data_IF_987099269174
#
_entry.id   IF_987099269174
#
_cell.length_a   1.000
_cell.length_b   1.000
_cell.length_c   1.000
_cell.angle_alpha   90.00
_cell.angle_beta   90.00
_cell.angle_gamma   90.00
#
_symmetry.space_group_name_H-M   'P 1'
#
loop_
_entity.id
_entity.type
_entity.pdbx_description
1 polymer ?
#
# COMPACT_ATOMS: atom_id res chain seq x y z
N UNK A 1 -17.13 18.92 8.18
CA UNK A 1 -17.07 17.51 9.22
C UNK A 1 -18.74 16.85 8.48
N UNK A 2 -18.63 15.92 8.17
CA UNK A 2 -19.96 14.65 8.54
C UNK A 2 -19.99 13.84 9.72
N UNK A 3 -21.04 13.68 10.07
CA UNK A 3 -21.54 13.11 11.37
C UNK A 3 -22.26 11.64 10.54
N UNK A 4 -21.75 10.46 10.37
CA UNK A 4 -21.97 9.31 10.37
C UNK A 4 -22.29 8.05 11.42
N UNK A 5 -22.97 6.86 10.83
CA UNK A 5 -22.98 5.76 12.17
C UNK A 5 -24.05 5.87 13.04
N UNK A 6 -24.15 5.24 13.72
CA UNK A 6 -25.73 5.23 14.77
C UNK A 6 -25.25 6.65 16.04
N UNK A 7 -24.43 6.30 16.56
CA UNK A 7 -24.41 7.47 17.46
C UNK A 7 -24.21 8.81 17.42
N UNK A 8 -24.10 8.96 16.15
CA UNK A 8 -24.29 10.52 15.42
C UNK A 8 -26.14 10.53 15.50
N UNK A 9 -26.85 9.99 15.65
CA UNK A 9 -28.19 10.02 15.79
C UNK A 9 -28.34 10.65 16.95
N UNK A 10 -27.61 10.79 18.10
CA UNK A 10 -27.15 11.53 19.68
C UNK A 10 -27.77 13.09 19.25
N UNK A 11 -28.68 13.46 19.86
CA UNK A 11 -28.61 15.39 19.59
C UNK A 11 -27.88 16.01 20.67
N UNK A 12 -27.51 15.39 21.45
CA UNK A 12 -26.28 15.93 22.57
C UNK A 12 -24.89 15.80 22.22
N UNK A 13 -24.75 14.55 21.22
CA UNK A 13 -23.38 14.56 20.61
C UNK A 13 -23.37 15.58 19.38
N UNK A 14 -24.28 15.65 18.64
CA UNK A 14 -24.37 16.95 17.73
C UNK A 14 -24.14 17.64 18.06
N UNK A 15 -25.04 18.23 19.01
CA UNK A 15 -24.75 19.78 19.72
C UNK A 15 -23.02 20.04 20.28
N UNK A 16 -22.81 18.99 20.47
CA UNK A 16 -21.34 19.17 21.43
C UNK A 16 -20.27 19.22 20.13
N UNK A 17 -20.55 18.09 19.11
CA UNK A 17 -19.70 18.41 18.08
C UNK A 17 -19.60 20.05 17.64
N UNK A 18 -21.07 20.32 17.11
CA UNK A 18 -21.40 21.73 17.06
C UNK A 18 -20.81 23.24 17.89
N UNK A 19 -20.94 23.31 19.00
CA UNK A 19 -20.51 24.26 19.93
C UNK A 19 -18.96 24.11 19.75
N UNK A 20 -18.22 22.70 19.54
CA UNK A 20 -16.75 22.70 19.45
C UNK A 20 -16.21 23.04 17.79
N UNK A 21 -16.57 23.03 16.88
CA UNK A 21 -15.91 22.81 15.87
C UNK A 21 -16.86 23.34 14.66
N UNK A 22 -17.87 24.13 14.98
CA UNK A 22 -18.65 24.77 13.94
C UNK A 22 -18.16 25.99 13.55
N UNK A 23 -17.70 26.81 14.36
CA UNK A 23 -16.73 28.25 13.92
C UNK A 23 -15.81 27.94 13.18
N UNK A 24 -15.05 26.30 13.30
CA UNK A 24 -14.20 26.34 11.95
C UNK A 24 -14.28 25.71 10.96
N UNK A 25 -15.62 24.79 11.22
CA UNK A 25 -15.52 23.62 9.71
C UNK A 25 -16.97 23.68 10.20
N UNK A 26 -17.66 23.46 8.89
CA UNK A 26 -18.95 22.79 8.35
C UNK A 26 -19.22 21.94 9.19
N UNK A 27 -20.84 21.71 9.65
CA UNK A 27 -20.97 20.29 10.29
C UNK A 27 -22.13 19.97 9.38
N UNK A 28 -22.02 18.70 8.43
CA UNK A 28 -23.21 18.03 8.08
C UNK A 28 -23.57 16.70 8.72
N UNK A 29 -24.93 16.60 9.03
CA UNK A 29 -25.71 15.57 9.55
C UNK A 29 -26.24 14.68 8.31
N UNK A 30 -26.24 13.74 7.87
CA UNK A 30 -27.02 13.16 6.55
C UNK A 30 -28.66 12.68 7.73
N UNK A 31 -29.53 12.51 6.71
CA UNK A 31 -30.89 12.71 7.35
C UNK A 31 -31.02 11.41 8.43
N UNK A 32 -30.79 9.92 7.92
CA UNK A 32 -30.41 8.80 8.55
C UNK A 32 -28.90 8.42 8.67
N UNK A 33 -28.31 8.82 9.37
CA UNK A 33 -26.53 8.56 9.96
C UNK A 33 -26.10 7.36 10.18
N UNK A 34 -27.10 6.52 10.63
CA UNK A 34 -27.08 5.01 10.64
C UNK A 34 -26.90 4.30 9.30
N UNK A 35 -27.71 4.73 8.49
CA UNK A 35 -27.28 3.70 7.23
C UNK A 35 -26.63 4.44 6.11
N UNK A 36 -25.76 6.07 6.58
CA UNK A 36 -25.17 6.74 5.13
C UNK A 36 -23.89 6.19 5.18
N UNK A 37 -23.25 5.26 5.54
CA UNK A 37 -22.09 4.57 4.61
C UNK A 37 -22.79 3.41 4.07
N UNK A 38 -23.80 2.82 4.62
CA UNK A 38 -24.30 1.59 3.20
C UNK A 38 -25.11 2.07 2.11
N UNK A 39 -25.42 3.51 2.02
CA UNK A 39 -26.11 4.06 1.26
C UNK A 39 -25.13 4.43 0.31
N UNK A 40 -24.07 5.25 0.53
CA UNK A 40 -22.87 5.48 -0.17
C UNK A 40 -22.00 3.99 -0.58
N UNK A 41 -22.39 3.10 -0.18
CA UNK A 41 -21.79 1.87 -1.00
C UNK A 41 -22.57 1.20 -1.82
N UNK A 42 -23.60 1.53 -1.96
CA UNK A 42 -24.64 0.84 -2.66
C UNK A 42 -25.01 1.63 -3.67
N UNK A 43 -24.90 3.06 -3.81
CA UNK A 43 -24.53 4.28 -4.85
C UNK A 43 -23.14 3.78 -5.63
N UNK A 44 -22.01 3.73 -4.86
CA UNK A 44 -20.38 3.12 -5.65
C UNK A 44 -20.64 1.93 -6.03
N UNK A 45 -21.50 1.16 -5.83
CA UNK A 45 -21.77 -0.47 -6.45
C UNK A 45 -22.86 -0.27 -7.66
N UNK A 46 -23.73 0.52 -7.77
CA UNK A 46 -24.15 1.34 -8.73
C UNK A 46 -23.76 1.90 -9.94
N UNK A 47 -22.57 3.16 -9.61
CA UNK A 47 -21.93 3.35 -10.32
C UNK A 47 -20.29 3.63 -9.81
N UNK A 48 -19.34 2.57 -10.13
CA UNK A 48 -18.04 2.80 -9.15
C UNK A 48 -17.37 3.51 -9.89
N UNK A 49 -17.50 4.48 -11.24
CA UNK A 49 -16.69 5.31 -11.67
C UNK A 49 -17.34 6.65 -11.08
N UNK A 50 -18.03 6.91 -10.12
CA UNK A 50 -18.29 7.89 -9.24
C UNK A 50 -17.27 7.96 -8.21
N UNK A 51 -16.18 7.11 -7.96
CA UNK A 51 -15.36 7.60 -7.33
C UNK A 51 -13.95 7.54 -7.95
N UNK A 52 -13.36 8.25 -8.24
CA UNK A 52 -12.17 8.53 -9.41
C UNK A 52 -10.79 8.44 -8.48
N UNK A 53 -10.62 8.85 -7.37
CA UNK A 53 -9.30 8.45 -6.33
C UNK A 53 -9.54 7.52 -5.24
N UNK A 54 -8.46 7.83 -4.96
CA UNK A 54 -8.47 7.10 -3.27
C UNK A 54 -6.70 7.45 -2.84
N UNK A 55 -6.36 7.94 -1.48
CA UNK A 55 -5.92 8.18 -0.92
C UNK A 55 -4.96 6.80 -0.45
N UNK A 56 -3.99 6.32 -0.55
CA UNK A 56 -3.17 5.06 0.26
C UNK A 56 -2.93 5.51 1.74
N UNK A 57 -3.18 4.31 2.24
CA UNK A 57 -2.83 4.75 3.52
C UNK A 57 -1.93 3.87 4.47
N UNK A 58 -0.73 3.10 3.54
CA UNK A 58 0.33 2.83 3.52
C UNK A 58 1.34 3.15 2.38
N UNK A 59 2.73 3.22 2.90
CA UNK A 59 3.87 2.56 2.15
C UNK A 59 3.95 1.26 1.37
N UNK A 60 3.74 0.57 0.28
CA UNK A 60 4.08 -0.43 -0.50
C UNK A 60 5.05 -0.67 -1.06
N UNK A 61 5.87 -2.19 -1.29
CA UNK A 61 6.87 -2.17 -1.77
C UNK A 61 7.28 -3.52 -1.87
N UNK A 62 8.50 -4.23 -2.15
CA UNK A 62 8.53 -5.26 -2.20
C UNK A 62 10.25 -5.56 -1.51
N UNK A 63 10.21 -6.75 -0.97
CA UNK A 63 12.03 -7.76 -0.49
C UNK A 63 12.30 -7.29 -2.21
N UNK A 64 13.88 -6.80 -2.04
CA UNK A 64 14.98 -7.34 -2.83
C UNK A 64 16.26 -7.42 -1.83
N UNK A 65 17.21 -8.54 -2.36
CA UNK A 65 17.92 -8.57 -2.03
C UNK A 65 19.30 -8.66 -3.13
N UNK A 66 20.00 -6.88 -2.87
CA UNK A 66 20.81 -6.68 -3.90
C UNK A 66 22.13 -7.46 -2.90
N UNK A 67 23.44 -7.59 -3.71
CA UNK A 67 24.80 -7.60 -3.43
C UNK A 67 24.79 -6.19 -2.03
N UNK A 68 25.36 -6.81 -0.79
CA UNK A 68 25.50 -6.27 0.19
C UNK A 68 26.78 -5.76 0.03
N UNK A 69 27.25 -3.99 0.69
CA UNK A 69 27.72 -2.52 0.11
C UNK A 69 28.45 -2.59 1.69
N UNK A 70 29.98 -1.78 1.69
CA UNK A 70 30.41 -1.51 3.36
C UNK A 70 29.71 -0.49 3.46
N UNK A 71 28.72 0.11 2.88
CA UNK A 71 27.30 1.36 3.68
C UNK A 71 26.48 0.66 4.02
N UNK A 72 26.55 -0.65 4.26
CA UNK A 72 25.12 -1.33 4.56
C UNK A 72 25.91 -1.68 5.82
N UNK A 73 24.61 -1.86 6.99
CA UNK A 73 24.77 -2.23 8.00
C UNK A 73 25.20 -4.12 8.02
N UNK A 74 26.68 -4.14 8.34
CA UNK A 74 27.23 -5.41 8.78
C UNK A 74 26.20 -7.19 9.49
N UNK A 75 25.52 -6.23 10.16
CA UNK A 75 24.71 -7.45 11.14
C UNK A 75 23.67 -7.87 10.01
N UNK A 76 23.13 -7.36 9.25
CA UNK A 76 22.77 -7.67 8.59
C UNK A 76 22.81 -8.58 7.12
N UNK A 77 23.82 -8.70 6.95
CA UNK A 77 24.40 -9.31 6.04
C UNK A 77 24.14 -11.12 5.73
N UNK A 78 23.31 -11.04 5.05
CA UNK A 78 23.38 -12.68 4.40
C UNK A 78 24.93 -13.55 4.21
N UNK A 79 24.72 -15.20 4.29
CA UNK A 79 25.92 -15.55 4.12
C UNK A 79 26.56 -15.78 2.53
N UNK A 80 25.00 -15.54 1.92
CA UNK A 80 25.77 -15.20 0.53
C UNK A 80 26.10 -13.99 0.11
N UNK A 81 26.21 -13.43 1.28
CA UNK A 81 26.89 -11.57 0.69
C UNK A 81 25.79 -11.05 0.25
N UNK A 82 24.65 -11.07 0.38
CA UNK A 82 23.35 -10.25 0.15
C UNK A 82 22.83 -9.42 1.03
N UNK A 83 21.77 -8.68 1.26
CA UNK A 83 21.25 -8.16 1.93
C UNK A 83 19.95 -8.10 2.01
N UNK A 84 18.72 -8.32 2.70
CA UNK A 84 17.43 -7.75 2.53
C UNK A 84 17.33 -6.52 2.58
N UNK A 85 16.93 -5.76 1.60
CA UNK A 85 15.73 -4.38 2.18
C UNK A 85 14.49 -4.24 1.15
N UNK A 86 14.15 -3.27 1.11
CA UNK A 86 12.54 -3.16 0.95
C UNK A 86 12.63 -2.00 -0.19
N UNK A 87 12.25 -2.40 -1.46
CA UNK A 87 12.31 -1.41 -2.43
C UNK A 87 10.73 -0.79 -2.77
N UNK A 88 10.71 0.35 -1.99
CA UNK A 88 9.52 1.36 -2.09
C UNK A 88 9.18 1.59 -3.47
N UNK A 89 7.79 1.07 -3.94
CA UNK A 89 7.14 1.59 -5.28
C UNK A 89 6.15 2.60 -4.69
N UNK A 90 5.50 2.64 -4.02
CA UNK A 90 4.44 3.64 -3.93
C UNK A 90 4.00 3.92 -2.72
N UNK A 91 3.95 5.74 -2.06
CA UNK A 91 4.29 5.77 -0.45
C UNK A 91 2.73 5.73 0.05
N UNK A 92 2.35 6.15 1.37
CA UNK A 92 1.21 6.58 1.88
C UNK A 92 1.08 8.07 1.61
N UNK A 93 0.12 8.45 1.35
CA UNK A 93 -0.68 9.62 1.40
C UNK A 93 -0.94 9.97 -0.34
N UNK A 94 -0.06 8.73 -1.22
CA UNK A 94 -0.48 9.30 -2.53
C UNK A 94 -2.06 8.94 -3.28
N UNK A 95 -2.52 9.75 -3.23
CA UNK A 95 -3.51 9.92 -4.37
C UNK A 95 -3.72 9.11 -5.64
N UNK A 96 -4.17 7.96 -5.74
CA UNK A 96 -4.07 7.21 -7.03
C UNK A 96 -5.55 6.74 -7.28
N UNK A 97 -5.80 6.91 -8.83
CA UNK A 97 -6.88 6.40 -9.62
C UNK A 97 -6.83 4.93 -10.03
N UNK A 98 -8.05 4.27 -10.00
CA UNK A 98 -8.18 3.12 -10.56
C UNK A 98 -7.51 2.51 -12.11
N UNK A 99 -6.73 3.74 -12.79
CA UNK A 99 -6.27 3.05 -13.89
C UNK A 99 -4.58 3.38 -13.88
N UNK A 100 -4.04 3.79 -11.89
CA UNK A 100 -2.57 4.18 -12.60
C UNK A 100 -2.27 2.59 -12.23
N UNK A 101 -0.83 2.50 -12.55
CA UNK A 101 -0.09 1.29 -12.45
C UNK A 101 1.44 2.16 -11.90
N UNK A 102 2.01 1.37 -10.78
CA UNK A 102 3.08 1.62 -10.10
C UNK A 102 3.92 0.50 -10.15
N UNK A 103 4.93 0.68 -11.46
CA UNK A 103 5.60 -0.68 -12.29
C UNK A 103 7.04 -0.46 -11.93
N UNK A 104 7.28 -1.38 -11.59
CA UNK A 104 9.34 -1.76 -11.44
C UNK A 104 9.69 -2.66 -11.90
N UNK A 105 10.77 -2.63 -12.69
CA UNK A 105 11.51 -3.90 -13.43
C UNK A 105 12.33 -4.55 -12.02
N UNK A 106 12.49 -6.19 -12.09
CA UNK A 106 13.41 -6.88 -11.11
C UNK A 106 14.04 -7.78 -11.69
N UNK A 107 15.27 -7.92 -11.62
CA UNK A 107 16.02 -9.60 -11.83
C UNK A 107 16.12 -10.00 -10.71
N UNK A 108 16.76 -11.41 -11.50
CA UNK A 108 17.07 -12.16 -10.20
C UNK A 108 18.28 -12.40 -9.47
N UNK A 109 18.21 -12.62 -8.08
CA UNK A 109 19.41 -12.59 -7.85
C UNK A 109 20.82 -13.19 -8.11
N UNK A 110 20.35 -14.27 -8.64
CA UNK A 110 21.82 -15.26 -8.95
C UNK A 110 21.36 -15.44 -10.78
N UNK A 111 22.46 -15.58 -11.14
CA UNK A 111 22.14 -16.58 -12.90
C UNK A 111 21.44 -17.57 -13.16
N UNK A 112 21.45 -18.38 -12.22
CA UNK A 112 21.06 -19.65 -12.34
C UNK A 112 19.40 -19.68 -11.90
N UNK A 113 19.26 -18.88 -10.81
CA UNK A 113 17.83 -18.76 -10.53
C UNK A 113 16.64 -19.37 -11.20
N UNK A 114 16.10 -20.50 -11.13
CA UNK A 114 14.76 -20.65 -11.80
C UNK A 114 13.33 -20.40 -11.49
N UNK A 115 13.70 -19.77 -9.95
CA UNK A 115 12.41 -19.34 -9.94
C UNK A 115 13.01 -17.78 -8.93
N UNK A 116 11.80 -17.02 -9.34
CA UNK A 116 12.00 -15.49 -8.56
C UNK A 116 10.83 -15.08 -7.42
N UNK A 117 11.28 -15.23 -6.20
CA UNK A 117 9.81 -15.18 -5.00
C UNK A 117 9.89 -13.30 -4.87
N UNK A 118 8.81 -13.03 -5.30
CA UNK A 118 8.29 -11.84 -4.53
C UNK A 118 7.65 -11.76 -3.12
N UNK A 119 7.99 -11.32 -1.96
CA UNK A 119 7.09 -10.96 -1.38
C UNK A 119 7.05 -9.41 -0.79
N UNK A 120 5.76 -8.95 -0.83
CA UNK A 120 5.23 -7.33 -1.23
C UNK A 120 4.74 -7.11 0.68
N UNK A 121 5.65 -6.22 0.76
CA UNK A 121 5.51 -6.00 2.77
C UNK A 121 4.58 -4.03 2.18
N UNK A 122 3.50 -4.13 3.65
CA UNK A 122 3.31 -2.45 3.62
C UNK A 122 4.02 -1.92 4.65
N UNK A 123 4.03 -0.82 5.31
CA UNK A 123 4.35 0.14 6.91
C UNK A 123 4.01 1.37 6.23
N UNK A 124 3.37 2.28 7.69
CA UNK A 124 3.27 3.60 8.13
C UNK A 124 4.20 4.47 8.04
N UNK A 125 5.45 3.94 7.24
CA UNK A 125 6.33 5.02 7.44
C UNK A 125 7.00 5.23 5.97
N UNK A 126 7.51 6.71 6.07
CA UNK A 126 8.04 6.97 4.43
C UNK A 126 8.99 6.40 3.93
N UNK A 127 10.06 6.48 4.97
CA UNK A 127 11.46 5.96 4.75
C UNK A 127 12.08 5.02 5.02
N UNK A 128 11.57 3.29 5.22
CA UNK A 128 11.97 2.23 5.25
C UNK A 128 12.60 1.78 4.32
N UNK A 129 13.77 1.15 5.10
CA UNK A 129 14.84 0.69 4.12
C UNK A 129 15.12 -0.75 4.39
N UNK A 130 14.61 -1.57 5.32
CA UNK A 130 14.14 -2.60 5.46
C UNK A 130 13.33 -3.44 5.61
N UNK A 131 13.23 -4.49 5.35
CA UNK A 131 11.95 -5.69 5.58
C UNK A 131 12.08 -6.09 7.27
N UNK A 132 12.61 -6.01 7.54
CA UNK A 132 13.03 -6.22 9.20
C UNK A 132 12.62 -5.54 10.01
N UNK A 133 12.50 -3.99 9.78
CA UNK A 133 12.06 -2.88 10.59
C UNK A 133 10.76 -3.07 11.60
N UNK A 134 10.88 -2.02 12.38
CA UNK A 134 9.66 -2.14 13.31
C UNK A 134 8.23 -1.29 12.34
N UNK A 135 7.27 -1.72 12.37
CA UNK A 135 6.01 -1.48 11.78
C UNK A 135 6.23 -2.24 10.13
N UNK A 136 7.21 -2.99 9.77
CA UNK A 136 6.82 -3.74 8.33
C UNK A 136 5.82 -5.06 8.78
N UNK A 137 5.54 -4.93 7.53
CA UNK A 137 3.79 -5.84 7.41
C UNK A 137 4.04 -6.40 6.41
N UNK A 138 4.33 -8.11 5.88
CA UNK A 138 3.89 -8.88 4.69
C UNK A 138 2.73 -8.57 4.47
N UNK A 139 2.10 -8.08 3.15
CA UNK A 139 1.07 -8.33 2.68
C UNK A 139 1.00 -9.72 1.97
N UNK A 140 1.77 -10.42 1.58
CA UNK A 140 1.88 -11.49 0.69
C UNK A 140 3.00 -12.00 -0.50
N UNK A 141 2.93 -13.04 -0.50
CA UNK A 141 4.22 -13.49 -1.65
C UNK A 141 3.69 -14.17 -2.43
N UNK A 142 4.13 -14.46 -3.68
CA UNK A 142 4.37 -15.20 -4.71
C UNK A 142 5.67 -15.25 -5.56
N UNK A 143 5.04 -16.45 -6.62
CA UNK A 143 6.42 -17.44 -7.30
C UNK A 143 6.46 -17.03 -8.89
N UNK A 144 7.49 -16.39 -9.28
CA UNK A 144 7.70 -16.58 -10.87
C UNK A 144 8.44 -17.85 -11.05
N UNK A 145 8.17 -18.58 -12.06
CA UNK A 145 8.96 -19.34 -12.73
C UNK A 145 10.13 -18.44 -13.73
N UNK A 146 11.51 -19.42 -13.84
CA UNK A 146 12.55 -18.50 -14.64
C UNK A 146 12.99 -19.73 -15.52
N UNK A 147 12.06 -20.70 -16.49
CA UNK A 147 12.99 -22.06 -16.11
C UNK A 147 13.77 -21.68 -17.72
N UNK A 148 14.12 -20.37 -18.22
CA UNK A 148 15.03 -20.18 -18.77
C UNK A 148 16.26 -19.21 -18.69
N UNK A 149 17.30 -20.10 -18.21
CA UNK A 149 18.48 -19.40 -17.36
C UNK A 149 19.86 -18.85 -17.92
N UNK A 150 19.75 -19.54 -19.56
CA UNK A 150 20.67 -18.84 -20.71
C UNK A 150 20.81 -17.48 -20.23
N UNK A 151 20.14 -16.34 -20.02
CA UNK A 151 20.47 -15.14 -19.75
C UNK A 151 20.91 -14.25 -18.58
N UNK A 152 21.10 -15.39 -17.74
CA UNK A 152 22.04 -15.42 -16.49
C UNK A 152 20.97 -14.15 -15.49
N UNK A 153 21.43 -13.43 -15.07
CA UNK A 153 20.58 -12.05 -14.32
C UNK A 153 19.91 -11.36 -15.46
N UNK A 154 19.96 -11.05 -15.99
CA UNK A 154 19.66 -10.19 -17.61
C UNK A 154 18.13 -10.83 -17.95
N UNK A 155 17.29 -11.25 -16.91
CA UNK A 155 15.91 -11.44 -16.96
C UNK A 155 15.19 -10.71 -16.53
N UNK A 156 14.77 -9.54 -16.30
CA UNK A 156 13.90 -8.72 -16.18
C UNK A 156 12.28 -8.90 -15.88
N UNK A 157 12.12 -9.02 -14.45
CA UNK A 157 10.19 -9.25 -14.60
C UNK A 157 10.02 -7.63 -13.87
N UNK A 158 8.70 -7.21 -15.05
CA UNK A 158 7.99 -6.23 -14.17
C UNK A 158 7.17 -6.96 -13.11
N UNK A 159 7.24 -6.08 -12.44
CA UNK A 159 6.11 -6.11 -11.02
C UNK A 159 5.13 -4.73 -11.57
N UNK A 160 3.83 -5.10 -11.17
CA UNK A 160 3.15 -3.87 -11.06
C UNK A 160 2.24 -4.01 -10.24
N UNK A 161 2.34 -2.57 -9.02
CA UNK A 161 0.65 -2.47 -8.35
C UNK A 161 0.15 -1.64 -9.01
N UNK A 162 -1.50 -2.14 -8.80
CA UNK A 162 -2.57 -1.34 -8.91
C UNK A 162 -3.45 -1.30 -7.94
N UNK A 163 -4.47 -0.03 -7.72
CA UNK A 163 -4.91 -0.11 -6.41
C UNK A 163 -6.52 0.28 -6.63
N UNK A 164 -7.29 -0.19 -8.04
CA UNK A 164 -8.27 -0.25 -7.91
C UNK A 164 -8.89 -1.17 -8.37
N UNK A 165 -10.21 -1.07 -9.01
CA UNK A 165 -11.25 -2.47 -9.72
C UNK A 165 -10.83 -2.26 -10.80
N UNK A 166 -10.09 -2.96 -11.75
CA UNK A 166 -10.02 -3.54 -12.89
C UNK A 166 -11.55 -3.92 -13.58
#
# INVERSE_FOLDING_TARGET
MFLVGGFSESKYFQSRVKQNFESQIKIAVPPRPVIAVVNGACEYGLNMKSISTRVLKWTYGVEIAPKWQASDPPDRKMSNGRIKKFSLMVSKGTEVNATDEYSQSFSPPEPDATTLKFTIYYTSKDDATYCNEPEMNILGSFNIDLPDAHLGMNRPVLLTLCFGSR
#
